data_IF_331769417231
#
_entry.id   IF_331769417231
#
_cell.length_a   1.000
_cell.length_b   1.000
_cell.length_c   1.000
_cell.angle_alpha   90.00
_cell.angle_beta   90.00
_cell.angle_gamma   90.00
#
_symmetry.space_group_name_H-M   'P 1'
#
loop_
_entity.id
_entity.type
_entity.pdbx_description
1 polymer ?
#
# COMPACT_ATOMS: atom_id res chain seq x y z
N UNK A 1 0.07 17.67 -8.31
CA UNK A 1 0.28 16.51 -9.20
C UNK A 1 -0.41 15.19 -8.32
N UNK A 2 -0.85 14.57 -9.68
CA UNK A 2 -1.69 13.36 -9.58
C UNK A 2 -0.38 12.28 -8.79
N UNK A 3 -1.20 11.46 -7.79
CA UNK A 3 -0.37 10.23 -7.18
C UNK A 3 -1.11 8.82 -8.45
N UNK A 4 -0.08 8.46 -9.19
CA UNK A 4 -0.55 7.21 -10.08
C UNK A 4 -0.40 6.18 -9.05
N UNK A 5 0.51 5.75 -8.22
CA UNK A 5 0.58 4.90 -7.26
C UNK A 5 1.23 4.59 -6.05
N UNK A 6 0.25 4.30 -5.08
CA UNK A 6 0.99 4.99 -3.92
C UNK A 6 1.71 3.01 -2.94
N UNK A 7 2.56 3.02 -2.52
CA UNK A 7 3.33 2.40 -1.37
C UNK A 7 2.59 2.53 -0.12
N UNK A 8 2.16 1.50 0.54
CA UNK A 8 1.61 2.23 1.95
C UNK A 8 2.31 0.52 2.82
N UNK A 9 3.18 1.27 3.76
CA UNK A 9 4.00 0.27 4.80
C UNK A 9 3.25 0.16 5.81
N UNK A 10 2.50 -0.72 6.68
CA UNK A 10 1.60 -0.58 7.69
C UNK A 10 2.19 -0.68 8.65
N UNK A 11 2.67 0.01 9.52
CA UNK A 11 3.53 -0.11 10.91
C UNK A 11 2.14 -0.14 12.10
N UNK A 12 2.73 -0.06 13.18
CA UNK A 12 1.86 -0.14 14.51
C UNK A 12 1.16 0.98 14.62
N UNK A 13 1.77 2.19 14.81
CA UNK A 13 1.52 3.30 15.06
C UNK A 13 1.32 4.52 14.05
N UNK A 14 2.44 3.93 13.13
CA UNK A 14 3.06 5.33 12.21
C UNK A 14 3.00 3.92 10.82
N UNK A 15 2.57 5.25 9.76
CA UNK A 15 1.97 4.35 8.36
C UNK A 15 3.14 5.19 7.75
N UNK A 16 3.57 4.56 6.56
CA UNK A 16 4.70 5.34 5.63
C UNK A 16 4.19 4.95 4.15
N UNK A 17 4.22 6.03 3.57
CA UNK A 17 3.44 6.33 2.73
C UNK A 17 4.61 6.84 1.56
N UNK A 18 4.54 6.02 -0.06
CA UNK A 18 5.87 6.21 -1.43
C UNK A 18 5.09 6.31 -2.00
N UNK A 19 4.76 7.56 -3.05
CA UNK A 19 4.04 7.64 -3.76
C UNK A 19 4.44 8.10 -5.38
N UNK A 20 4.45 7.80 -6.30
CA UNK A 20 4.38 8.21 -7.77
C UNK A 20 3.99 8.21 -8.65
N UNK A 21 4.19 9.14 -9.48
CA UNK A 21 3.45 9.77 -10.62
C UNK A 21 3.06 8.84 -11.71
N UNK A 22 2.83 9.61 -12.82
CA UNK A 22 2.50 7.87 -13.91
C UNK A 22 3.39 7.99 -14.79
N UNK A 23 4.94 8.21 -14.53
CA UNK A 23 6.01 8.35 -15.02
C UNK A 23 6.98 7.38 -14.43
N UNK A 24 6.74 7.18 -13.06
CA UNK A 24 7.29 6.50 -11.74
C UNK A 24 8.02 7.53 -10.97
N UNK A 25 8.07 8.89 -11.31
CA UNK A 25 8.54 9.60 -10.37
C UNK A 25 8.32 9.54 -9.08
N UNK A 26 9.36 10.08 -8.09
CA UNK A 26 8.74 10.20 -7.06
C UNK A 26 8.27 11.04 -6.60
N UNK A 27 6.99 11.41 -5.86
CA UNK A 27 6.46 12.69 -5.71
C UNK A 27 5.68 13.16 -4.29
N UNK A 28 5.72 11.74 -3.09
CA UNK A 28 5.28 11.71 -2.43
C UNK A 28 5.81 10.79 -1.28
N UNK A 29 6.00 11.33 -0.12
CA UNK A 29 7.14 10.59 0.82
C UNK A 29 6.47 11.35 2.07
N UNK A 30 5.74 10.26 2.62
CA UNK A 30 4.87 10.99 4.45
C UNK A 30 5.13 9.68 5.04
N UNK A 31 5.29 10.35 6.27
CA UNK A 31 5.03 9.43 7.64
C UNK A 31 3.97 9.93 8.28
N UNK A 32 2.47 9.23 8.55
CA UNK A 32 0.77 9.80 8.69
C UNK A 32 0.74 8.69 10.04
N UNK A 33 0.23 9.14 11.08
CA UNK A 33 -0.43 8.31 11.98
C UNK A 33 -1.75 7.94 11.44
N UNK A 34 -2.43 6.94 12.35
CA UNK A 34 -3.31 6.10 11.63
C UNK A 34 -4.53 7.23 11.30
N UNK A 35 -4.93 8.25 11.64
CA UNK A 35 -5.84 9.05 11.88
C UNK A 35 -5.52 9.53 10.76
N UNK A 36 -4.75 10.51 10.53
CA UNK A 36 -4.00 10.85 9.37
C UNK A 36 -3.89 10.36 8.27
N UNK A 37 -3.17 9.38 8.17
CA UNK A 37 -3.23 8.15 6.98
C UNK A 37 -4.37 7.98 6.46
N UNK A 38 -5.20 7.55 7.42
CA UNK A 38 -6.87 6.65 6.61
C UNK A 38 -7.63 8.23 6.18
N UNK A 39 -7.17 9.85 6.32
CA UNK A 39 -8.00 11.00 5.76
C UNK A 39 -7.50 10.97 4.68
N UNK A 40 -5.80 11.18 5.03
CA UNK A 40 -4.58 11.43 3.99
C UNK A 40 -5.30 10.66 2.61
N UNK A 41 -5.54 9.46 2.27
CA UNK A 41 -6.00 8.20 1.59
C UNK A 41 -6.75 8.19 0.73
N UNK A 42 -8.12 8.86 1.48
CA UNK A 42 -9.23 8.39 1.27
C UNK A 42 -9.65 9.83 0.50
N UNK A 43 -8.96 11.29 0.54
CA UNK A 43 -9.14 12.46 -0.18
C UNK A 43 -8.37 12.18 -1.55
N UNK A 44 -7.24 11.45 -1.85
CA UNK A 44 -6.75 11.10 -2.98
C UNK A 44 -7.66 11.10 -4.37
N UNK A 45 -7.66 11.39 -5.07
CA UNK A 45 -8.01 11.34 -6.33
C UNK A 45 -7.35 9.10 -6.67
N UNK A 46 -8.44 8.76 -7.13
CA UNK A 46 -8.11 7.12 -7.24
C UNK A 46 -6.84 6.70 -7.70
N UNK A 47 -6.39 6.27 -7.20
CA UNK A 47 -4.76 5.17 -7.83
C UNK A 47 -4.62 4.11 -7.38
N UNK A 48 -3.73 2.96 -8.04
CA UNK A 48 -2.95 2.04 -8.00
C UNK A 48 -1.87 1.99 -6.58
N UNK A 49 -2.99 1.29 -5.43
CA UNK A 49 -2.52 1.29 -3.85
C UNK A 49 -2.16 -0.23 -3.58
N UNK A 50 -0.39 -0.39 -3.29
CA UNK A 50 -0.14 -1.53 -3.19
C UNK A 50 0.24 -2.09 -1.39
N UNK A 51 0.06 -3.05 -0.97
CA UNK A 51 0.11 -3.28 0.76
C UNK A 51 0.91 -4.32 1.12
N UNK A 52 1.42 -4.76 1.95
CA UNK A 52 1.95 -6.09 2.11
C UNK A 52 1.08 -7.10 2.78
N UNK A 53 0.49 -7.80 2.41
CA UNK A 53 -0.63 -8.79 3.06
C UNK A 53 0.00 -9.12 4.36
N UNK A 54 -1.10 -9.08 5.46
CA UNK A 54 -1.12 -9.39 6.95
C UNK A 54 -2.47 -9.01 7.02
N UNK A 55 -3.07 -8.99 8.68
CA UNK A 55 -4.31 -9.38 9.28
C UNK A 55 -4.89 -7.82 9.16
N UNK A 56 -4.00 -7.11 9.47
CA UNK A 56 -4.65 -5.21 9.03
C UNK A 56 -5.10 -4.80 7.86
N UNK A 57 -4.52 -5.68 6.93
CA UNK A 57 -4.37 -4.43 5.31
C UNK A 57 -5.61 -5.23 4.75
N UNK A 58 -6.11 -6.04 5.06
CA UNK A 58 -7.77 -6.49 4.17
C UNK A 58 -8.50 -5.41 4.28
N UNK A 59 -8.05 -4.70 5.97
CA UNK A 59 -9.68 -4.14 6.43
C UNK A 59 -9.22 -2.92 5.52
N UNK A 60 -8.04 -2.07 5.69
CA UNK A 60 -7.81 -1.16 4.63
C UNK A 60 -7.87 -1.23 3.24
N UNK A 61 -7.69 -2.46 2.97
CA UNK A 61 -7.77 -2.72 1.51
C UNK A 61 -9.28 -2.44 0.95
N UNK A 62 -10.11 -3.27 1.68
CA UNK A 62 -11.53 -2.78 1.73
C UNK A 62 -12.02 -1.56 1.79
N UNK A 63 -11.66 -0.57 2.76
CA UNK A 63 -11.81 0.77 3.10
C UNK A 63 -11.57 1.35 1.95
N UNK A 64 -10.30 1.23 1.44
CA UNK A 64 -9.86 2.08 0.33
C UNK A 64 -10.69 1.87 -1.48
N UNK A 65 -10.87 0.78 -1.06
CA UNK A 65 -11.51 0.21 -2.43
C UNK A 65 -13.27 1.15 -2.60
N UNK A 66 -13.27 1.25 -1.22
CA UNK A 66 -14.67 1.50 -1.23
C UNK A 66 -14.40 3.08 -1.54
N UNK A 67 -13.40 3.69 -1.54
CA UNK A 67 -13.79 5.53 -1.83
C UNK A 67 -12.45 5.25 -3.69
N UNK A 68 -12.83 4.18 -4.41
CA UNK A 68 -12.69 4.37 -5.34
C UNK A 68 -10.99 3.70 -5.99
N UNK A 69 -10.43 3.38 -5.05
CA UNK A 69 -8.69 3.15 -5.09
C UNK A 69 -8.58 1.73 -5.99
N UNK A 70 -7.82 1.29 -6.49
CA UNK A 70 -7.38 -0.29 -6.95
C UNK A 70 -6.26 -0.81 -6.00
N UNK A 71 -6.63 -1.05 -4.93
CA UNK A 71 -5.86 -1.82 -3.79
C UNK A 71 -5.63 -3.66 -4.66
N UNK A 72 -3.97 -3.49 -3.76
CA UNK A 72 -3.61 -4.95 -4.05
C UNK A 72 -2.67 -5.29 -2.85
N UNK A 73 -2.80 -6.51 -2.75
CA UNK A 73 -1.53 -6.75 -1.33
C UNK A 73 -1.32 -7.94 -1.95
N UNK A 74 0.03 -7.61 -1.72
CA UNK A 74 1.41 -8.21 -1.72
C UNK A 74 1.67 -9.37 -0.88
N UNK A 75 2.04 -10.55 -1.08
CA UNK A 75 3.43 -11.59 -0.38
C UNK A 75 4.49 -10.83 -0.34
N UNK A 76 4.37 -10.43 1.54
CA UNK A 76 5.89 -9.96 1.59
C UNK A 76 7.31 -10.81 0.88
N UNK A 77 6.83 -12.00 0.76
CA UNK A 77 8.81 -12.53 -0.10
C UNK A 77 8.59 -11.88 -1.43
N UNK A 78 7.30 -11.48 -2.26
CA UNK A 78 7.47 -10.74 -3.17
C UNK A 78 8.15 -8.87 -2.83
N UNK A 79 7.90 -8.73 -2.32
CA UNK A 79 8.64 -7.26 -1.81
C UNK A 79 9.89 -7.31 -1.62
N UNK A 80 10.40 -8.23 -1.06
CA UNK A 80 11.81 -8.19 -0.42
C UNK A 80 12.89 -7.98 -1.91
N UNK A 81 12.93 -8.36 -2.92
CA UNK A 81 12.86 -7.94 -3.90
C UNK A 81 13.71 -6.95 -4.15
N UNK A 82 12.72 -5.72 -3.99
CA UNK A 82 12.47 -4.28 -4.36
C UNK A 82 13.12 -3.17 -3.20
N UNK A 83 13.76 -4.12 -2.15
CA UNK A 83 14.23 -3.22 -1.11
C UNK A 83 15.69 -2.98 -1.74
N UNK A 84 16.10 -1.52 -1.69
CA UNK A 84 17.08 -0.65 -2.24
C UNK A 84 18.24 -0.74 -1.82
N UNK A 85 17.93 -0.53 -0.48
CA UNK A 85 19.12 -0.27 0.61
C UNK A 85 18.67 -0.98 2.11
N UNK A 86 19.45 -0.17 2.86
CA UNK A 86 19.04 -0.88 4.49
C UNK A 86 17.48 -0.73 4.87
N UNK A 87 17.02 -2.19 5.34
CA UNK A 87 15.78 -1.89 5.45
C UNK A 87 14.96 -1.01 6.46
N UNK A 88 14.01 -0.24 6.09
CA UNK A 88 13.53 0.84 6.92
C UNK A 88 11.82 1.13 6.78
N UNK A 89 11.31 1.89 7.20
CA UNK A 89 10.17 1.60 6.69
C UNK A 89 9.59 2.61 5.59
N UNK A 90 10.33 3.43 5.37
CA UNK A 90 10.66 3.97 4.26
C UNK A 90 11.25 3.44 2.98
N UNK A 91 12.03 2.57 2.93
CA UNK A 91 12.59 2.11 2.18
C UNK A 91 11.21 0.55 1.58
N UNK A 92 10.91 0.21 2.69
CA UNK A 92 9.93 -0.93 2.65
C UNK A 92 8.45 -0.47 1.93
N UNK A 93 8.31 1.29 1.98
CA UNK A 93 6.88 1.51 1.29
C UNK A 93 7.61 1.86 -0.19
N UNK A 94 8.61 2.19 -0.17
CA UNK A 94 8.92 2.37 -1.73
C UNK A 94 9.11 0.95 -2.78
N UNK A 95 9.62 -0.50 -1.79
CA UNK A 95 9.60 -1.30 -2.49
C UNK A 95 8.19 -2.10 -2.51
N UNK A 96 7.02 -1.62 -1.84
CA UNK A 96 5.67 -1.95 -2.05
C UNK A 96 5.25 -0.88 -3.39
N UNK A 97 5.35 -0.11 -3.43
CA UNK A 97 4.89 1.01 -4.55
C UNK A 97 5.49 0.25 -5.70
N UNK A 98 7.41 0.04 -5.71
CA UNK A 98 7.89 -0.53 -7.15
C UNK A 98 6.90 -2.12 -7.92
N UNK A 99 6.94 -2.66 -6.26
CA UNK A 99 6.37 -4.06 -6.62
C UNK A 99 4.83 -4.22 -7.24
N UNK A 100 4.19 -3.46 -6.83
CA UNK A 100 2.34 -3.50 -7.51
C UNK A 100 2.30 -3.15 -8.54
N UNK A 101 3.36 -2.90 -9.59
CA UNK A 101 3.10 -2.32 -10.82
C UNK A 101 3.58 -3.24 -11.45
N UNK A 102 4.66 -4.23 -11.15
CA UNK A 102 5.37 -5.82 -11.85
C UNK A 102 4.30 -6.40 -12.36
N UNK A 103 4.79 -6.94 -13.97
CA UNK A 103 3.92 -7.50 -14.44
C UNK A 103 4.25 -9.11 -13.85
N UNK A 104 3.41 -9.79 -13.50
CA UNK A 104 2.77 -11.10 -13.47
C UNK A 104 3.50 -11.51 -11.86
N UNK A 105 3.15 -10.48 -11.07
CA UNK A 105 2.65 -10.66 -9.50
C UNK A 105 2.24 -11.08 -9.33
N UNK A 106 1.84 -12.11 -8.05
CA UNK A 106 0.55 -12.65 -7.75
C UNK A 106 0.27 -11.98 -6.24
N UNK A 107 -1.09 -11.72 -6.18
CA UNK A 107 -1.90 -10.21 -5.10
C UNK A 107 -2.49 -11.97 -4.66
N UNK A 108 -2.29 -11.41 -3.15
CA UNK A 108 -3.43 -12.33 -1.97
C UNK A 108 -4.70 -11.64 -2.50
N UNK A 109 -5.66 -12.18 -2.44
CA UNK A 109 -6.96 -11.93 -2.11
C UNK A 109 -7.66 -11.03 -1.15
N UNK A 110 -7.91 -9.81 -1.31
CA UNK A 110 -8.86 -9.13 -0.26
C UNK A 110 -10.22 -10.22 0.48
N UNK A 111 -9.77 -10.16 1.87
CA UNK A 111 -10.62 -10.87 2.31
C UNK A 111 -11.86 -10.08 2.79
N UNK A 112 -13.22 -10.41 2.70
CA UNK A 112 -14.21 -10.03 3.57
C UNK A 112 -14.17 -10.12 4.81
N UNK A 113 -15.05 -9.01 5.14
CA UNK A 113 -14.89 -9.18 6.55
C UNK A 113 -15.64 -10.39 7.54
N UNK A 114 -16.89 -11.34 6.76
CA UNK A 114 -16.87 -12.23 6.75
C UNK A 114 -15.94 -13.84 7.18
N UNK A 115 -15.31 -13.49 6.09
CA UNK A 115 -13.69 -14.64 5.99
C UNK A 115 -12.82 -14.20 7.06
N UNK A 116 -12.72 -13.02 7.31
CA UNK A 116 -11.50 -12.90 8.21
C UNK A 116 -12.32 -12.75 9.63
N UNK A 117 -13.44 -13.19 10.14
CA UNK A 117 -13.91 -13.14 10.67
C UNK A 117 -14.33 -14.80 11.23
N UNK A 118 -14.12 -15.78 10.36
CA UNK A 118 -13.66 -17.43 10.56
C UNK A 118 -12.57 -17.47 10.86
N UNK A 119 -12.61 -18.36 12.43
CA UNK A 119 -11.49 -18.70 12.57
C UNK A 119 -11.13 -20.38 12.62
#
# INVERSE_FOLDING_TARGET
>A
MKVSTLGIDLAKNVFQLHGVDHEGHTILRKKLTRAKFVQFVIQLEPCLIGMEACSSSHYFARLFTRYGHEVKLIPPQYVKPYVKTNKTDATDAEAICEAVTRPNMRFVQIKTEEQQAVL
#
